data_IF_653742154169
#
_entry.id   IF_653742154169
#
_cell.length_a   1.000
_cell.length_b   1.000
_cell.length_c   1.000
_cell.angle_alpha   90.00
_cell.angle_beta   90.00
_cell.angle_gamma   90.00
#
_symmetry.space_group_name_H-M   'P 1'
#
loop_
_entity.id
_entity.type
_entity.pdbx_description
1 polymer ?
#
# COMPACT_ATOMS: atom_id res chain seq x y z
N UNK A 1 12.70 -1.83 12.87
CA UNK A 1 11.59 -1.31 13.27
C UNK A 1 10.34 -0.94 11.87
N UNK A 2 9.82 -2.15 12.00
CA UNK A 2 8.27 -1.79 11.48
C UNK A 2 7.47 -0.81 11.18
N UNK A 3 6.73 -0.02 10.44
CA UNK A 3 5.92 1.00 11.24
C UNK A 3 4.77 0.08 11.42
N UNK A 4 4.27 -0.40 10.80
CA UNK A 4 2.84 -1.05 10.28
C UNK A 4 3.40 -2.41 9.33
N UNK A 5 2.40 -3.96 9.73
CA UNK A 5 2.28 -4.69 8.76
C UNK A 5 2.63 -4.53 7.32
N UNK A 6 1.65 -3.11 6.98
CA UNK A 6 1.78 -2.97 5.63
C UNK A 6 2.99 -2.50 5.08
N UNK A 7 3.89 -1.65 5.99
CA UNK A 7 4.93 -0.82 5.45
C UNK A 7 5.97 -2.09 4.94
N UNK A 8 6.96 -2.03 3.68
CA UNK A 8 7.62 -2.90 3.41
C UNK A 8 8.56 -2.39 3.38
N UNK A 9 9.43 -1.52 3.04
CA UNK A 9 10.91 -0.77 3.23
C UNK A 9 10.88 0.40 3.80
N UNK A 10 10.06 1.45 4.12
CA UNK A 10 10.14 2.98 4.57
C UNK A 10 10.72 2.62 6.18
N UNK A 11 11.45 3.27 5.98
CA UNK A 11 11.96 3.49 8.10
C UNK A 11 11.56 5.00 8.10
N UNK A 12 11.44 5.29 9.42
CA UNK A 12 11.27 6.54 10.16
C UNK A 12 11.59 6.71 11.30
N UNK A 13 12.20 8.16 11.52
CA UNK A 13 12.78 8.51 13.23
C UNK A 13 11.69 9.35 13.88
N UNK A 14 11.41 9.30 14.80
CA UNK A 14 10.46 10.08 14.95
C UNK A 14 11.29 10.84 16.33
N UNK A 15 10.58 12.45 16.52
CA UNK A 15 10.87 13.26 17.40
C UNK A 15 9.74 14.16 17.67
N UNK A 16 9.67 14.87 19.03
CA UNK A 16 8.83 15.61 19.36
C UNK A 16 9.34 17.20 20.07
N UNK A 17 10.48 17.26 19.82
CA UNK A 17 11.33 18.61 20.04
C UNK A 17 12.31 18.99 19.02
N UNK A 18 12.50 20.09 18.66
CA UNK A 18 13.97 20.29 18.11
C UNK A 18 15.02 20.14 18.80
N UNK A 19 15.15 19.88 20.19
CA UNK A 19 16.56 19.42 21.11
C UNK A 19 17.01 17.91 20.68
N UNK A 20 15.93 17.28 20.86
CA UNK A 20 15.58 15.85 20.39
C UNK A 20 16.77 15.53 18.67
N UNK A 21 16.40 16.47 17.53
CA UNK A 21 17.26 16.19 16.36
C UNK A 21 18.20 17.06 16.56
N UNK A 22 18.76 17.81 17.12
CA UNK A 22 20.06 18.78 17.78
C UNK A 22 21.13 17.33 18.48
N UNK A 23 20.59 16.78 19.37
CA UNK A 23 21.21 15.88 20.36
C UNK A 23 21.59 14.68 19.15
N UNK A 24 20.51 14.58 17.93
CA UNK A 24 21.00 12.96 16.92
C UNK A 24 21.80 13.57 15.75
N UNK A 25 21.88 14.46 15.74
CA UNK A 25 21.89 15.15 14.27
C UNK A 25 23.24 14.60 13.48
N UNK A 26 24.50 14.34 14.20
CA UNK A 26 25.55 12.92 13.80
C UNK A 26 25.11 12.03 13.08
N UNK A 27 23.57 11.33 13.53
CA UNK A 27 23.06 9.88 13.47
C UNK A 27 22.56 10.23 11.81
N UNK A 28 21.61 11.18 12.19
CA UNK A 28 20.89 11.90 11.13
C UNK A 28 21.65 12.27 9.67
N UNK A 29 22.93 12.62 9.60
CA UNK A 29 23.27 12.89 8.55
C UNK A 29 24.22 11.95 8.26
N UNK A 30 24.77 10.97 9.18
CA UNK A 30 24.91 9.29 8.58
C UNK A 30 23.98 8.31 8.07
N UNK A 31 22.69 8.67 8.52
CA UNK A 31 21.68 7.85 7.61
C UNK A 31 21.23 8.43 6.19
N UNK A 32 21.14 9.67 6.42
CA UNK A 32 21.15 10.62 4.89
C UNK A 32 22.08 10.00 3.74
N UNK A 33 23.86 10.13 4.53
CA UNK A 33 24.84 9.95 3.77
C UNK A 33 24.61 8.38 3.37
N UNK A 34 24.18 7.68 4.28
CA UNK A 34 23.92 5.87 3.80
C UNK A 34 23.08 5.57 2.91
N UNK A 35 21.84 6.45 2.93
CA UNK A 35 20.78 6.54 1.64
C UNK A 35 21.33 7.27 0.19
N UNK A 36 22.03 7.88 0.46
CA UNK A 36 22.85 8.81 -0.66
C UNK A 36 24.04 7.66 -1.04
N UNK A 37 24.77 7.00 -0.83
CA UNK A 37 25.31 6.01 -1.25
C UNK A 37 24.63 4.78 -1.78
N UNK A 38 23.55 4.38 -1.19
CA UNK A 38 22.84 3.06 -1.73
C UNK A 38 21.98 3.21 -3.11
N UNK A 39 21.51 4.57 -3.39
CA UNK A 39 20.90 4.90 -4.32
C UNK A 39 21.83 5.44 -5.78
N UNK A 40 23.12 5.72 -5.10
CA UNK A 40 24.39 5.56 -6.58
C UNK A 40 24.47 4.17 -6.53
N UNK A 41 24.56 3.25 -5.81
CA UNK A 41 24.98 1.76 -5.95
C UNK A 41 23.95 1.33 -6.68
N UNK A 42 22.67 1.47 -6.68
CA UNK A 42 21.34 1.08 -7.60
C UNK A 42 20.98 0.00 -6.91
N UNK A 43 20.91 0.35 -5.38
CA UNK A 43 20.28 -1.14 -4.81
C UNK A 43 18.95 -0.64 -4.62
N UNK A 44 18.25 -1.58 -4.94
CA UNK A 44 16.43 -1.96 -4.96
C UNK A 44 16.20 -3.00 -3.69
N UNK A 45 15.22 -2.50 -3.25
CA UNK A 45 14.54 -3.79 -2.20
C UNK A 45 13.51 -4.32 -3.71
N UNK A 46 13.15 -5.28 -3.41
CA UNK A 46 12.47 -5.91 -3.86
C UNK A 46 10.94 -5.55 -3.19
N UNK A 47 10.28 -4.92 -3.81
CA UNK A 47 8.79 -4.66 -3.25
C UNK A 47 7.45 -5.91 -3.80
N UNK A 48 7.05 -6.26 -2.57
CA UNK A 48 5.93 -7.16 -3.09
C UNK A 48 5.06 -6.70 -4.15
N UNK A 49 4.27 -7.28 -5.35
CA UNK A 49 3.70 -6.44 -6.09
C UNK A 49 2.47 -6.86 -5.57
N UNK A 50 1.27 -6.28 -6.01
CA UNK A 50 -0.28 -6.69 -5.63
C UNK A 50 -0.57 -7.86 -5.82
N UNK A 51 -0.30 -8.47 -6.94
CA UNK A 51 -0.81 -10.20 -6.67
C UNK A 51 0.50 -11.02 -5.54
N UNK A 52 0.77 -10.32 -4.39
CA UNK A 52 1.38 -11.25 -3.56
C UNK A 52 0.35 -10.81 -2.21
N UNK A 53 -0.74 -9.99 -2.41
CA UNK A 53 -1.98 -9.63 -1.57
C UNK A 53 -3.08 -10.99 -1.67
N UNK A 54 -3.62 -10.98 -1.03
CA UNK A 54 -4.93 -12.03 -0.78
C UNK A 54 -5.74 -11.51 -1.17
N UNK A 55 -6.40 -12.16 -2.04
CA UNK A 55 -7.78 -11.25 -2.94
C UNK A 55 -8.79 -12.10 -2.19
N UNK A 56 -10.15 -11.50 -1.09
CA UNK A 56 -10.92 -12.19 -1.03
C UNK A 56 -11.90 -12.72 -1.92
N UNK A 57 -12.18 -13.78 -1.45
CA UNK A 57 -12.92 -14.66 -2.10
C UNK A 57 -14.19 -14.03 -3.01
N UNK A 58 -14.60 -13.08 -1.83
CA UNK A 58 -15.69 -12.33 -2.54
C UNK A 58 -15.72 -11.42 -3.99
N UNK A 59 -14.42 -10.88 -3.47
CA UNK A 59 -13.70 -9.72 -4.62
C UNK A 59 -13.67 -10.68 -5.64
N UNK A 60 -12.88 -11.81 -6.07
CA UNK A 60 -12.92 -12.67 -6.83
C UNK A 60 -14.09 -13.34 -7.77
N UNK A 61 -15.19 -13.30 -7.13
CA UNK A 61 -16.44 -13.70 -7.21
C UNK A 61 -16.76 -12.43 -8.11
N UNK A 62 -16.81 -11.33 -8.09
CA UNK A 62 -17.64 -10.25 -8.56
C UNK A 62 -16.41 -10.01 -9.78
N UNK A 63 -14.96 -10.28 -9.52
CA UNK A 63 -14.19 -9.78 -10.71
C UNK A 63 -14.17 -10.94 -12.14
N UNK A 64 -14.82 -12.48 -11.40
CA UNK A 64 -15.21 -13.33 -11.90
C UNK A 64 -16.45 -13.04 -13.28
N UNK A 65 -17.44 -12.60 -12.22
CA UNK A 65 -18.57 -11.75 -12.80
C UNK A 65 -18.58 -10.81 -13.77
N UNK A 66 -18.06 -10.07 -14.02
CA UNK A 66 -17.93 -8.79 -14.42
C UNK A 66 -16.01 -8.66 -15.04
N UNK A 67 -16.54 -8.64 -16.47
CA UNK A 67 -15.19 -8.92 -17.16
C UNK A 67 -14.60 -6.69 -17.33
N UNK A 68 -15.60 -5.97 -16.91
CA UNK A 68 -15.06 -4.88 -17.34
C UNK A 68 -14.49 -4.41 -15.54
N UNK A 69 -15.21 -4.80 -14.48
CA UNK A 69 -14.81 -4.67 -13.63
C UNK A 69 -12.77 -5.11 -13.33
N UNK A 70 -13.00 -6.67 -13.74
CA UNK A 70 -11.45 -7.18 -14.13
C UNK A 70 -10.28 -6.50 -14.72
N UNK A 71 -10.85 -5.63 -16.05
CA UNK A 71 -10.01 -4.78 -16.75
C UNK A 71 -9.27 -3.83 -15.81
N UNK A 72 -10.58 -2.99 -15.47
CA UNK A 72 -10.82 -1.83 -14.78
C UNK A 72 -9.81 -2.04 -13.22
N UNK A 73 -9.59 -2.93 -12.45
CA UNK A 73 -8.69 -3.34 -11.78
C UNK A 73 -7.61 -3.24 -11.67
N UNK A 74 -7.54 -4.17 -12.86
CA UNK A 74 -6.42 -4.51 -13.55
C UNK A 74 -5.50 -3.23 -14.19
N UNK A 75 -6.40 -2.33 -14.70
CA UNK A 75 -5.41 -1.12 -15.03
C UNK A 75 -5.24 -0.13 -14.17
N UNK A 76 -5.70 -0.51 -12.85
CA UNK A 76 -5.04 0.32 -11.36
C UNK A 76 -3.55 0.33 -11.40
N UNK A 77 -3.08 1.53 -10.88
CA UNK A 77 -1.59 1.46 -10.24
C UNK A 77 -1.36 0.42 -9.06
N UNK A 78 -0.25 -0.43 -9.46
CA UNK A 78 -0.25 -1.52 -8.04
C UNK A 78 -0.12 -0.91 -7.12
N UNK A 79 -0.53 0.18 -6.70
CA UNK A 79 -0.45 0.83 -5.11
C UNK A 79 -1.79 1.09 -5.30
N UNK A 80 -2.82 2.01 -5.82
CA UNK A 80 -4.18 1.38 -5.94
C UNK A 80 -5.00 0.17 -5.79
N UNK A 81 -4.14 -0.92 -6.48
CA UNK A 81 -4.75 -2.27 -6.46
C UNK A 81 -4.75 -3.08 -5.09
N UNK A 82 -3.80 -2.55 -4.56
CA UNK A 82 -3.34 -3.15 -3.19
C UNK A 82 -3.90 -2.31 -2.25
N UNK A 83 -4.05 -0.75 -2.11
CA UNK A 83 -4.79 -0.40 -1.21
C UNK A 83 -6.28 -0.76 -1.22
N UNK A 84 -7.08 -1.16 -2.14
CA UNK A 84 -8.41 -1.86 -2.25
C UNK A 84 -7.90 -3.48 -1.75
N UNK A 85 -7.43 -4.01 -2.18
CA UNK A 85 -7.04 -5.64 -1.53
C UNK A 85 -6.91 -5.54 -0.20
N UNK A 86 -6.12 -4.97 0.31
CA UNK A 86 -5.71 -4.42 2.13
C UNK A 86 -7.29 -4.22 2.85
N UNK A 87 -7.61 -3.15 2.11
CA UNK A 87 -8.88 -2.51 2.63
C UNK A 87 -10.60 -3.80 2.48
N UNK A 88 -10.22 -4.20 1.68
CA UNK A 88 -11.87 -5.43 1.64
C UNK A 88 -10.86 -6.60 2.32
N UNK A 89 -9.70 -7.19 2.52
CA UNK A 89 -8.94 -8.02 3.61
C UNK A 89 -9.01 -7.74 4.76
N UNK A 90 -9.56 -6.32 5.39
CA UNK A 90 -8.94 -5.89 6.37
C UNK A 90 -10.68 -5.92 7.32
N UNK A 91 -11.53 -6.63 6.39
CA UNK A 91 -13.09 -6.73 7.01
C UNK A 91 -12.89 -8.25 7.40
N UNK A 92 -13.21 -8.83 8.83
CA UNK A 92 -13.01 -9.95 9.28
C UNK A 92 -14.73 -11.09 8.89
N UNK A 93 -15.82 -10.14 8.82
CA UNK A 93 -16.91 -10.55 8.34
C UNK A 93 -17.40 -10.70 6.85
N UNK A 94 -17.69 -11.54 6.36
CA UNK A 94 -17.77 -11.68 4.89
C UNK A 94 -19.04 -10.54 4.63
N UNK A 95 -19.79 -10.47 5.17
CA UNK A 95 -20.94 -8.78 4.55
C UNK A 95 -20.74 -7.79 4.43
N UNK A 96 -19.40 -7.55 5.43
CA UNK A 96 -18.82 -6.60 5.28
C UNK A 96 -17.65 -6.45 4.34
N UNK A 97 -17.18 -7.60 4.01
CA UNK A 97 -16.44 -7.57 2.82
C UNK A 97 -17.25 -7.29 1.95
N UNK A 98 -18.23 -7.64 1.34
CA UNK A 98 -19.07 -7.57 0.31
C UNK A 98 -19.66 -5.92 0.08
N UNK A 99 -19.98 -6.02 1.32
CA UNK A 99 -20.85 -4.23 1.10
C UNK A 99 -19.54 -3.06 0.95
N UNK A 100 -18.17 -3.49 1.51
CA UNK A 100 -17.25 -2.37 1.02
C UNK A 100 -16.86 -2.91 -0.45
N UNK A 101 -16.83 -4.06 -1.17
CA UNK A 101 -16.30 -4.39 -2.31
C UNK A 101 -18.02 -3.35 -3.27
N UNK A 102 -19.01 -3.57 -2.67
CA UNK A 102 -20.06 -3.09 -3.93
C UNK A 102 -20.02 -1.58 -4.12
N UNK A 103 -19.34 -1.20 -2.86
CA UNK A 103 -19.65 0.12 -2.63
C UNK A 103 -18.36 0.85 -3.37
N UNK A 104 -17.35 0.11 -3.20
CA UNK A 104 -16.08 0.66 -4.33
C UNK A 104 -15.91 0.15 -6.06
N UNK A 105 -16.83 -0.82 -6.48
CA UNK A 105 -16.83 -1.01 -7.66
C UNK A 105 -17.22 0.47 -8.52
N UNK A 106 -18.01 0.98 -8.66
CA UNK A 106 -18.07 2.13 -9.34
C UNK A 106 -17.03 3.24 -9.43
N UNK A 107 -16.47 3.28 -8.32
CA UNK A 107 -15.00 3.76 -8.35
C UNK A 107 -13.84 2.96 -8.82
N UNK A 108 -13.57 1.78 -8.56
CA UNK A 108 -12.69 1.09 -9.53
C UNK A 108 -12.96 0.70 -11.51
N UNK A 109 -14.37 0.95 -11.34
CA UNK A 109 -14.66 1.39 -13.03
C UNK A 109 -14.60 2.70 -13.64
N UNK A 110 -14.10 4.06 -12.79
CA UNK A 110 -13.93 4.96 -12.69
C UNK A 110 -12.26 5.26 -12.83
N UNK A 111 -11.40 4.30 -12.52
CA UNK A 111 -9.92 4.17 -12.47
C UNK A 111 -9.69 5.05 -11.12
N UNK A 112 -10.39 4.93 -10.37
CA UNK A 112 -10.20 6.03 -8.81
C UNK A 112 -9.55 4.98 -7.89
N UNK A 113 -8.78 4.81 -6.94
CA UNK A 113 -8.07 4.56 -6.01
C UNK A 113 -8.61 4.66 -5.14
N UNK A 114 -8.97 4.14 -4.06
CA UNK A 114 -9.30 3.94 -2.84
C UNK A 114 -9.37 5.66 -1.79
N UNK A 115 -8.37 6.47 -1.84
CA UNK A 115 -8.07 7.45 -1.23
C UNK A 115 -8.54 8.55 -2.59
N UNK A 116 -8.97 8.29 -3.65
CA UNK A 116 -9.24 8.98 -4.80
C UNK A 116 -10.76 9.64 -4.51
N UNK A 117 -11.65 8.77 -3.46
CA UNK A 117 -13.35 9.01 -3.61
C UNK A 117 -13.58 9.71 -2.25
#
# INVERSE_FOLDING_TARGET
IQQTKNVQAARQLRFSTAEEIKKIKPILKAYIYEAIEIEKAGLKIKLKQSNDFAVPDEFTKQLNKQPALKKAFQSLTPGRQRGYLLYFAAAKQIKTRESRIEKYIPWILKGKGLNDV
#
